data_IF_755175683139
#
_entry.id   IF_755175683139
#
_cell.length_a   1.000
_cell.length_b   1.000
_cell.length_c   1.000
_cell.angle_alpha   90.00
_cell.angle_beta   90.00
_cell.angle_gamma   90.00
#
_symmetry.space_group_name_H-M   'P 1'
#
loop_
_entity.id
_entity.type
_entity.pdbx_description
1 polymer ?
#
# COMPACT_ATOMS: atom_id res chain seq x y z
N UNK A 1 -38.30 -2.48 -26.09
CA UNK A 1 -37.79 -1.65 -25.43
C UNK A 1 -36.24 -2.38 -25.95
N UNK A 2 -35.50 -1.91 -26.93
CA UNK A 2 -33.88 -2.47 -27.40
C UNK A 2 -33.24 -1.42 -26.96
N UNK A 3 -32.05 -3.17 -26.21
CA UNK A 3 -30.90 -3.04 -26.04
C UNK A 3 -30.34 -1.75 -26.71
N UNK A 4 -29.31 -0.73 -26.04
CA UNK A 4 -28.04 -0.16 -26.67
C UNK A 4 -27.26 -0.43 -25.40
N UNK A 5 -26.21 -0.91 -26.16
CA UNK A 5 -24.64 -0.99 -25.48
C UNK A 5 -23.69 0.13 -26.16
N UNK A 6 -23.04 1.03 -25.59
CA UNK A 6 -21.77 1.80 -25.90
C UNK A 6 -20.76 1.65 -25.25
N UNK A 7 -19.65 1.42 -25.50
CA UNK A 7 -18.21 1.59 -25.23
C UNK A 7 -17.68 2.77 -25.93
N UNK A 8 -16.61 3.12 -25.34
CA UNK A 8 -15.36 4.25 -26.13
C UNK A 8 -14.27 3.43 -26.32
N UNK A 9 -13.25 3.29 -26.96
CA UNK A 9 -12.32 2.83 -27.38
C UNK A 9 -11.07 4.39 -26.46
N UNK A 10 -9.77 4.05 -26.12
CA UNK A 10 -8.95 5.03 -26.40
C UNK A 10 -7.16 3.93 -26.27
N UNK A 11 -6.78 4.71 -27.32
CA UNK A 11 -5.31 4.28 -28.01
C UNK A 11 -4.69 3.81 -27.20
N UNK A 12 -3.75 3.03 -27.79
CA UNK A 12 -2.25 2.70 -27.80
C UNK A 12 -1.44 3.70 -27.86
N UNK A 13 -0.46 4.08 -27.33
CA UNK A 13 0.88 5.35 -27.77
C UNK A 13 1.62 4.35 -26.31
N UNK A 14 2.70 3.75 -27.17
CA UNK A 14 3.86 3.39 -26.59
C UNK A 14 5.09 4.17 -27.39
N UNK A 15 6.00 4.66 -26.38
CA UNK A 15 7.20 5.55 -27.37
C UNK A 15 8.42 5.46 -26.33
N UNK A 16 9.50 4.65 -26.24
CA UNK A 16 10.64 5.94 -26.16
C UNK A 16 11.34 5.65 -27.10
N UNK A 17 11.82 6.89 -26.75
CA UNK A 17 12.61 7.72 -27.58
C UNK A 17 14.25 7.28 -27.95
N UNK A 18 14.70 6.99 -28.84
CA UNK A 18 16.29 6.57 -29.35
C UNK A 18 17.54 7.64 -28.91
N UNK A 19 18.10 7.50 -28.08
CA UNK A 19 19.61 8.22 -28.94
C UNK A 19 20.61 7.77 -28.49
N UNK A 20 21.36 7.73 -29.56
CA UNK A 20 22.88 7.12 -30.00
C UNK A 20 24.17 7.08 -29.77
N UNK A 21 25.12 5.82 -29.20
CA UNK A 21 26.41 6.25 -28.32
C UNK A 21 27.02 5.52 -29.45
N UNK A 22 28.33 5.31 -29.70
CA UNK A 22 29.12 5.16 -30.98
C UNK A 22 30.37 4.20 -30.77
N UNK A 23 31.07 3.23 -31.31
CA UNK A 23 31.94 2.21 -31.89
C UNK A 23 33.14 2.71 -30.91
N UNK A 24 33.66 1.32 -31.10
CA UNK A 24 34.12 -0.30 -31.35
C UNK A 24 35.65 -0.28 -30.14
N UNK A 25 35.94 -2.03 -30.79
CA UNK A 25 35.62 -3.12 -30.88
C UNK A 25 36.59 -3.87 -29.70
N UNK A 26 36.63 -5.46 -29.86
CA UNK A 26 37.80 -6.67 -29.78
C UNK A 26 37.07 -7.64 -29.82
N UNK A 27 37.55 -8.41 -30.35
CA UNK A 27 37.56 -10.05 -30.91
C UNK A 27 37.39 -11.10 -29.61
N UNK A 28 36.22 -12.15 -29.55
CA UNK A 28 36.46 -13.12 -28.55
C UNK A 28 35.59 -14.15 -29.16
N UNK A 29 35.95 -14.80 -29.65
CA UNK A 29 34.95 -16.25 -30.52
C UNK A 29 34.90 -17.04 -29.61
N UNK A 30 33.81 -17.47 -28.74
CA UNK A 30 33.38 -18.83 -27.79
C UNK A 30 32.25 -19.23 -28.83
N UNK A 31 33.03 -20.59 -28.83
CA UNK A 31 31.54 -21.46 -29.46
C UNK A 31 30.69 -22.40 -28.55
N UNK A 32 29.53 -21.84 -28.33
CA UNK A 32 29.11 -22.48 -26.82
C UNK A 32 27.74 -23.16 -27.07
N UNK A 33 27.45 -23.81 -27.96
CA UNK A 33 26.92 -24.99 -27.86
C UNK A 33 25.27 -24.82 -27.35
N UNK A 34 24.32 -24.95 -27.75
CA UNK A 34 22.86 -25.56 -27.58
C UNK A 34 22.39 -25.74 -26.08
N UNK A 35 21.55 -24.81 -25.79
CA UNK A 35 20.88 -25.21 -24.62
C UNK A 35 19.33 -25.47 -25.38
N UNK A 36 18.60 -26.42 -25.66
CA UNK A 36 17.19 -26.58 -26.10
C UNK A 36 15.98 -26.03 -24.77
N UNK A 37 15.32 -24.61 -25.07
CA UNK A 37 14.20 -24.25 -24.66
C UNK A 37 13.22 -25.34 -24.68
N UNK A 38 12.90 -26.10 -23.22
CA UNK A 38 11.79 -26.67 -23.55
C UNK A 38 10.83 -26.21 -22.88
N UNK A 39 9.78 -26.09 -23.68
CA UNK A 39 8.43 -25.00 -23.23
C UNK A 39 8.24 -25.45 -21.74
N UNK A 40 8.24 -24.66 -20.94
CA UNK A 40 7.64 -24.81 -19.30
C UNK A 40 5.70 -24.73 -19.72
N UNK A 41 5.33 -25.20 -19.89
CA UNK A 41 3.97 -25.22 -19.60
C UNK A 41 3.82 -24.40 -18.63
N UNK A 42 2.98 -23.10 -18.45
CA UNK A 42 2.31 -22.27 -17.51
C UNK A 42 1.07 -23.19 -17.08
N UNK A 43 0.98 -24.15 -16.20
CA UNK A 43 -0.13 -24.83 -15.44
C UNK A 43 -0.86 -23.24 -14.83
N UNK A 44 -1.38 -22.43 -15.41
CA UNK A 44 -2.43 -21.25 -14.28
C UNK A 44 -3.42 -22.01 -14.18
N UNK A 45 -3.19 -23.14 -12.90
CA UNK A 45 -4.30 -23.76 -11.54
C UNK A 45 -4.76 -22.57 -10.95
N UNK A 46 -6.09 -22.18 -12.15
CA UNK A 46 -7.16 -21.51 -11.65
C UNK A 46 -8.19 -22.83 -11.11
N UNK A 47 -7.67 -22.55 -9.64
CA UNK A 47 -8.96 -23.56 -8.61
C UNK A 47 -8.07 -22.47 -7.37
N UNK A 48 -9.04 -21.79 -6.35
CA UNK A 48 -9.23 -21.14 -4.95
C UNK A 48 -10.11 -19.65 -4.67
N UNK A 49 -10.64 -19.52 -5.63
CA UNK A 49 -11.39 -18.05 -5.50
C UNK A 49 -12.30 -17.79 -4.46
N UNK A 50 -12.10 -19.19 -3.03
CA UNK A 50 -13.15 -19.44 -1.86
C UNK A 50 -12.02 -19.09 -0.68
N UNK A 51 -11.16 -19.83 -0.79
CA UNK A 51 -9.57 -19.92 0.20
C UNK A 51 -8.90 -18.74 0.59
N UNK A 52 -8.36 -17.64 -0.49
CA UNK A 52 -7.94 -16.52 -0.77
C UNK A 52 -8.64 -15.31 0.11
N UNK A 53 -9.81 -15.03 0.15
CA UNK A 53 -10.38 -14.27 1.38
C UNK A 53 -10.38 -14.96 2.61
N UNK A 54 -10.37 -15.94 3.25
CA UNK A 54 -10.70 -16.15 4.56
C UNK A 54 -8.97 -16.00 4.98
N UNK A 55 -7.86 -16.45 4.63
CA UNK A 55 -6.44 -15.97 4.55
C UNK A 55 -6.57 -14.27 4.96
N UNK A 56 -6.65 -13.80 3.73
CA UNK A 56 -6.74 -12.38 3.75
C UNK A 56 -7.45 -11.68 4.77
N UNK A 57 -8.65 -12.31 5.46
CA UNK A 57 -9.12 -11.51 6.93
C UNK A 57 -9.24 -11.88 8.34
N UNK A 58 -7.83 -13.57 7.97
CA UNK A 58 -7.10 -13.93 9.35
C UNK A 58 -6.20 -12.67 9.92
N UNK A 59 -4.97 -12.70 8.37
CA UNK A 59 -4.34 -12.13 8.11
C UNK A 59 -4.41 -10.35 8.76
N UNK A 60 -5.62 -10.06 8.75
CA UNK A 60 -5.98 -8.45 8.54
C UNK A 60 -6.30 -8.31 10.16
N UNK A 61 -7.24 -9.91 10.96
CA UNK A 61 -7.39 -9.83 12.56
C UNK A 61 -5.94 -9.71 12.85
N UNK A 62 -4.99 -11.01 12.76
CA UNK A 62 -3.98 -10.70 13.37
C UNK A 62 -2.88 -9.42 13.12
N UNK A 63 -2.77 -8.62 12.55
CA UNK A 63 -2.17 -7.27 12.05
C UNK A 63 -3.09 -6.42 13.73
N UNK A 64 -4.36 -6.23 13.49
CA UNK A 64 -5.30 -5.93 13.97
C UNK A 64 -4.87 -6.14 15.89
N UNK A 65 -5.10 -7.31 15.81
CA UNK A 65 -4.47 -7.94 17.41
C UNK A 65 -3.11 -7.42 18.11
N UNK A 66 -2.23 -7.15 16.87
CA UNK A 66 -0.81 -6.46 17.49
C UNK A 66 -1.13 -5.14 17.50
N UNK A 67 -1.59 -4.14 16.80
CA UNK A 67 -1.88 -2.62 17.24
C UNK A 67 -2.69 -2.67 18.41
N UNK A 68 -3.61 -3.39 18.91
CA UNK A 68 -4.52 -2.50 19.65
C UNK A 68 -4.03 -3.38 20.94
N UNK A 69 -3.97 -2.53 22.34
CA UNK A 69 -4.18 -2.56 23.80
C UNK A 69 -4.68 -3.86 24.27
N UNK A 70 -3.93 -4.79 24.44
CA UNK A 70 -3.84 -6.51 24.89
C UNK A 70 -5.33 -7.12 23.37
N UNK A 71 -4.83 -7.15 22.64
CA UNK A 71 -5.80 -7.64 21.23
C UNK A 71 -5.40 -8.74 21.12
N UNK A 72 -3.96 -9.59 21.74
CA UNK A 72 -3.42 -10.77 21.36
C UNK A 72 -4.26 -11.81 21.85
N UNK A 73 -5.00 -11.32 23.04
CA UNK A 73 -5.59 -12.29 23.96
C UNK A 73 -7.58 -12.23 23.97
N UNK A 74 -7.52 -11.17 22.80
CA UNK A 74 -9.12 -11.33 22.42
C UNK A 74 -9.26 -11.66 21.09
N UNK A 75 -10.83 -12.39 21.83
CA UNK A 75 -11.50 -12.79 20.22
C UNK A 75 -11.72 -11.83 19.38
N UNK A 76 -12.44 -12.17 18.32
CA UNK A 76 -12.89 -10.92 17.53
C UNK A 76 -13.64 -9.84 17.62
N UNK A 77 -14.58 -10.53 18.63
CA UNK A 77 -15.89 -9.64 18.55
C UNK A 77 -15.16 -8.26 19.58
N UNK A 78 -14.88 -8.76 20.93
CA UNK A 78 -13.69 -8.12 21.59
C UNK A 78 -12.94 -7.24 20.98
N UNK A 79 -12.12 -7.84 19.71
CA UNK A 79 -11.10 -7.09 19.03
C UNK A 79 -11.42 -5.83 18.73
N UNK A 80 -12.81 -5.68 18.39
CA UNK A 80 -13.36 -4.82 17.15
C UNK A 80 -13.61 -3.68 18.27
N UNK A 81 -14.13 -4.28 19.38
CA UNK A 81 -14.99 -3.02 20.84
C UNK A 81 -13.71 -2.21 20.88
N UNK A 82 -12.86 -3.11 21.51
CA UNK A 82 -11.34 -2.28 22.10
C UNK A 82 -10.96 -1.44 20.75
N UNK A 83 -10.64 -1.84 19.90
CA UNK A 83 -10.13 -0.92 18.65
C UNK A 83 -11.45 -0.07 18.09
N UNK A 84 -12.49 0.06 18.18
CA UNK A 84 -13.26 1.19 18.59
C UNK A 84 -12.78 2.62 19.63
N UNK A 85 -12.84 1.64 20.62
CA UNK A 85 -12.53 2.56 22.01
C UNK A 85 -11.30 2.99 21.86
N UNK A 86 -9.71 2.24 21.07
CA UNK A 86 -8.58 2.56 21.10
C UNK A 86 -8.63 3.64 19.93
N UNK A 87 -9.14 3.93 18.72
CA UNK A 87 -9.09 4.64 17.74
C UNK A 87 -9.73 6.09 18.40
N UNK A 88 -10.78 5.90 19.28
CA UNK A 88 -11.54 7.32 19.92
C UNK A 88 -10.56 7.68 20.89
N UNK A 89 -9.46 6.85 21.59
CA UNK A 89 -8.75 7.40 22.75
C UNK A 89 -7.57 8.39 21.88
N UNK A 90 -7.26 7.51 20.77
CA UNK A 90 -6.03 7.95 20.05
C UNK A 90 -6.99 9.74 19.65
N UNK A 91 -7.86 9.65 19.06
CA UNK A 91 -8.04 10.80 18.53
C UNK A 91 -8.20 11.89 19.50
N UNK A 92 -8.48 11.72 20.96
CA UNK A 92 -9.13 12.38 21.85
C UNK A 92 -7.58 12.92 22.44
N UNK A 93 -6.55 11.81 22.23
CA UNK A 93 -5.19 12.44 22.34
C UNK A 93 -4.75 13.46 21.38
N UNK A 94 -4.61 13.33 20.27
CA UNK A 94 -4.41 14.64 19.01
C UNK A 94 -5.25 15.77 19.44
N UNK A 95 -6.55 15.53 19.48
CA UNK A 95 -7.27 16.69 19.81
C UNK A 95 -6.48 17.46 21.12
N UNK A 96 -6.39 17.25 22.43
CA UNK A 96 -5.73 17.56 23.48
C UNK A 96 -4.63 18.29 23.67
N UNK A 97 -3.66 17.38 22.73
CA UNK A 97 -2.24 17.88 22.44
C UNK A 97 -2.63 19.38 21.44
N UNK A 98 -3.53 19.18 20.61
CA UNK A 98 -3.62 20.58 19.72
C UNK A 98 -4.15 21.45 20.12
N UNK A 99 -4.69 21.32 21.36
CA UNK A 99 -5.45 22.44 22.52
C UNK A 99 -4.55 23.14 22.73
N UNK A 100 -3.25 21.92 23.65
CA UNK A 100 -2.41 22.52 24.67
C UNK A 100 -1.31 23.41 23.61
N UNK A 101 -0.95 22.50 21.96
CA UNK A 101 0.01 23.68 21.39
C UNK A 101 -0.76 24.98 21.14
N UNK A 102 -1.67 25.09 21.02
CA UNK A 102 -2.61 26.49 20.47
C UNK A 102 -2.38 27.11 21.48
N UNK A 103 -2.79 26.93 22.44
CA UNK A 103 -2.66 27.29 24.02
C UNK A 103 -1.20 28.35 24.04
N UNK A 104 -0.09 26.94 24.09
CA UNK A 104 1.32 27.77 24.43
C UNK A 104 1.84 28.69 22.97
N UNK A 105 1.53 28.06 21.63
CA UNK A 105 1.64 29.50 20.72
C UNK A 105 0.98 30.57 20.56
N UNK A 106 -0.30 30.53 21.68
CA UNK A 106 -0.50 32.06 21.82
C UNK A 106 0.17 32.48 22.97
N UNK A 107 0.64 32.11 24.09
CA UNK A 107 1.64 32.73 25.10
C UNK A 107 2.99 33.08 24.64
N UNK A 108 3.61 32.17 23.60
CA UNK A 108 4.91 32.82 22.96
C UNK A 108 4.73 33.76 22.32
N UNK A 109 3.58 34.30 21.95
CA UNK A 109 2.93 35.91 20.73
C UNK A 109 2.32 36.37 21.69
N UNK A 110 2.42 36.71 23.05
CA UNK A 110 2.08 37.32 23.84
C UNK A 110 3.03 38.24 24.25
N UNK A 111 4.04 37.08 25.13
CA UNK A 111 5.86 37.68 25.66
C UNK A 111 6.47 38.50 24.80
N UNK A 112 5.98 38.35 23.17
CA UNK A 112 6.66 39.03 21.70
C UNK A 112 6.42 40.66 22.28
N UNK A 113 5.11 41.18 22.50
CA UNK A 113 4.51 42.28 22.34
C UNK A 113 4.80 43.38 23.25
N UNK A 114 5.64 42.82 24.99
CA UNK A 114 6.27 44.11 25.56
C UNK A 114 7.48 44.65 25.33
N UNK A 115 7.85 45.42 24.37
CA UNK A 115 8.91 46.18 23.88
C UNK A 115 8.71 47.26 22.85
N UNK A 116 8.95 48.70 24.57
CA UNK A 116 8.85 50.09 23.72
C UNK A 116 9.65 50.58 23.27
#
# INVERSE_FOLDING_TARGET
MEKTLATPDTTRSLSPSCSVSVESPAAGFERRTKRRLSQTKASVCVSGEVDEDEEEVKEKIEALQRIIPGGTALGVDALFEETAGYIMSLQCKIKTIKVLTSFLQRLDKQDMKFGG
#
